data_IF_435283306100
#
_entry.id   IF_435283306100
#
_cell.length_a   1.000
_cell.length_b   1.000
_cell.length_c   1.000
_cell.angle_alpha   90.00
_cell.angle_beta   90.00
_cell.angle_gamma   90.00
#
_symmetry.space_group_name_H-M   'P 1'
#
loop_
_entity.id
_entity.type
_entity.pdbx_description
1 polymer ?
#
# COMPACT_ATOMS: atom_id res chain seq x y z
N UNK A 1 6.11 8.76 -17.04
CA UNK A 1 4.85 8.74 -16.24
C UNK A 1 5.92 9.17 -15.19
N UNK A 2 5.64 10.46 -14.98
CA UNK A 2 6.86 10.49 -13.62
C UNK A 2 6.05 10.90 -12.16
N UNK A 3 6.61 10.46 -11.45
CA UNK A 3 5.86 10.64 -10.10
C UNK A 3 6.53 12.42 -9.47
N UNK A 4 5.95 13.31 -10.45
CA UNK A 4 6.66 14.60 -10.67
C UNK A 4 5.50 15.87 -9.25
N UNK A 5 6.47 16.02 -8.61
CA UNK A 5 5.86 16.89 -7.50
C UNK A 5 5.31 18.30 -8.12
N UNK A 6 5.73 19.06 -8.86
CA UNK A 6 5.65 20.36 -9.47
C UNK A 6 4.09 20.10 -10.52
N UNK A 7 4.15 18.68 -10.99
CA UNK A 7 2.87 18.24 -11.50
C UNK A 7 2.03 17.32 -10.68
N UNK A 8 1.46 17.44 -9.50
CA UNK A 8 0.31 16.70 -8.59
C UNK A 8 -0.77 15.70 -9.60
N UNK A 9 -0.17 15.40 -10.58
CA UNK A 9 -0.74 14.30 -11.46
C UNK A 9 -0.20 12.83 -10.86
N UNK A 10 -0.95 12.40 -9.89
CA UNK A 10 -1.46 11.55 -8.91
C UNK A 10 -2.12 10.12 -10.77
N UNK A 11 -1.72 9.59 -10.85
CA UNK A 11 -2.17 8.38 -11.66
C UNK A 11 -2.95 7.33 -10.48
N UNK A 12 -4.52 7.42 -10.86
CA UNK A 12 -5.94 6.83 -10.28
C UNK A 12 -5.19 5.64 -10.36
N UNK A 13 -4.46 4.94 -11.29
CA UNK A 13 -4.28 3.67 -12.12
C UNK A 13 -2.89 3.49 -11.45
N UNK A 14 -2.79 2.19 -10.73
CA UNK A 14 -1.33 1.84 -10.07
C UNK A 14 -0.81 1.03 -11.92
N UNK A 15 0.65 1.82 -11.28
CA UNK A 15 1.70 1.44 -13.01
C UNK A 15 2.38 0.30 -12.72
N UNK A 16 2.16 -0.31 -12.09
CA UNK A 16 2.78 -2.19 -11.78
C UNK A 16 4.07 -1.47 -11.42
N UNK A 17 5.03 -0.84 -10.90
CA UNK A 17 6.14 -0.35 -10.79
C UNK A 17 6.63 -1.04 -9.17
N UNK A 18 5.92 -1.49 -8.56
CA UNK A 18 6.11 -1.76 -7.13
C UNK A 18 6.44 -1.02 -5.94
N UNK A 19 6.81 0.43 -6.45
CA UNK A 19 7.40 1.33 -5.57
C UNK A 19 6.60 1.99 -4.45
N UNK A 20 5.16 1.46 -4.29
CA UNK A 20 4.54 1.71 -2.93
C UNK A 20 4.48 0.52 -2.40
N UNK A 21 4.95 -0.38 -2.79
CA UNK A 21 4.71 -2.01 -2.33
C UNK A 21 5.51 -2.57 -1.86
N UNK A 22 6.72 -1.97 -2.18
CA UNK A 22 8.43 -2.53 -1.68
C UNK A 22 8.61 -1.57 -0.78
N UNK A 23 9.09 -2.13 0.17
CA UNK A 23 10.24 -2.11 1.33
C UNK A 23 9.43 -0.33 1.98
N UNK A 24 8.56 -0.20 2.11
CA UNK A 24 7.55 1.03 1.99
C UNK A 24 7.03 0.86 3.45
N UNK A 25 7.43 1.54 4.04
CA UNK A 25 6.82 1.41 5.31
C UNK A 25 5.20 2.33 5.67
N UNK A 26 4.40 1.48 6.54
CA UNK A 26 2.89 1.26 7.18
C UNK A 26 2.06 1.90 6.49
N UNK A 27 1.47 1.13 6.10
CA UNK A 27 0.42 1.42 4.83
C UNK A 27 -0.71 1.23 6.23
N UNK A 28 -1.29 2.56 6.94
CA UNK A 28 -2.86 2.44 7.91
C UNK A 28 -3.96 2.19 7.34
N UNK A 29 -4.55 1.68 8.11
CA UNK A 29 -6.08 1.04 7.57
C UNK A 29 -7.07 1.31 8.96
N UNK A 30 -8.62 2.04 8.41
CA UNK A 30 -9.40 2.13 9.11
C UNK A 30 -10.68 0.76 8.94
N UNK A 31 -11.20 1.00 9.98
CA UNK A 31 -12.45 -0.39 9.93
C UNK A 31 -13.03 -0.49 8.52
N UNK A 32 -13.43 0.71 8.09
CA UNK A 32 -14.31 0.21 7.08
C UNK A 32 -13.28 -0.16 5.78
N UNK A 33 -12.15 0.08 6.12
CA UNK A 33 -10.95 -0.39 4.91
C UNK A 33 -10.55 -2.10 5.40
N UNK A 34 -10.71 -1.98 6.66
CA UNK A 34 -10.11 -3.50 7.07
C UNK A 34 -11.41 -4.56 6.68
N UNK A 35 -12.80 -3.55 6.86
CA UNK A 35 -14.06 -4.50 6.38
C UNK A 35 -14.14 -4.89 5.03
N UNK A 36 -13.72 -3.82 4.11
CA UNK A 36 -13.28 -4.09 2.59
C UNK A 36 -12.66 -5.26 2.28
N UNK A 37 -11.55 -5.29 2.60
CA UNK A 37 -10.36 -6.13 2.55
C UNK A 37 -10.89 -7.26 3.34
N UNK A 38 -11.42 -7.65 4.34
CA UNK A 38 -11.90 -9.22 4.54
C UNK A 38 -13.15 -9.40 3.92
N UNK A 39 -14.07 -8.65 3.31
CA UNK A 39 -14.68 -9.09 1.96
C UNK A 39 -14.14 -9.32 0.83
N UNK A 40 -13.07 -8.66 0.51
CA UNK A 40 -12.62 -9.52 -0.86
C UNK A 40 -11.47 -10.35 -0.82
N UNK A 41 -10.63 -10.43 0.35
CA UNK A 41 -9.87 -11.39 0.36
C UNK A 41 -10.43 -12.93 1.44
N UNK A 42 -11.43 -12.81 1.84
CA UNK A 42 -12.03 -13.63 2.77
C UNK A 42 -11.04 -14.12 4.00
N UNK A 43 -10.10 -13.62 4.21
CA UNK A 43 -9.66 -13.20 5.52
C UNK A 43 -9.75 -12.18 6.61
N UNK A 44 -9.55 -13.16 7.69
CA UNK A 44 -9.86 -12.50 8.94
C UNK A 44 -8.93 -11.12 8.87
N UNK A 45 -9.30 -9.87 9.56
CA UNK A 45 -8.19 -8.75 9.78
C UNK A 45 -7.14 -8.55 10.71
N UNK A 46 -7.41 -10.09 11.55
CA UNK A 46 -5.78 -10.37 12.45
C UNK A 46 -5.28 -10.73 11.42
N UNK A 47 -5.46 -11.29 10.01
CA UNK A 47 -4.45 -11.97 9.21
C UNK A 47 -3.43 -11.10 8.94
N UNK A 48 -4.07 -9.98 8.21
CA UNK A 48 -3.24 -9.03 7.35
C UNK A 48 -3.22 -7.13 8.15
N UNK A 49 -3.56 -7.41 9.47
CA UNK A 49 -3.21 -6.18 10.39
C UNK A 49 -2.62 -6.15 10.97
N UNK A 50 -2.42 -5.56 11.66
CA UNK A 50 -1.30 -5.09 13.53
C UNK A 50 -1.69 -3.78 13.91
N UNK A 51 -1.84 -4.11 14.87
CA UNK A 51 -2.47 -2.66 15.94
C UNK A 51 -1.29 -1.82 15.26
N UNK A 52 -1.42 -0.34 15.72
CA UNK A 52 -0.34 0.41 15.38
C UNK A 52 0.58 1.12 16.96
N UNK A 53 -0.53 0.67 18.08
CA UNK A 53 -0.23 1.08 19.26
C UNK A 53 0.07 -0.15 19.81
N UNK A 54 -0.58 0.33 21.33
CA UNK A 54 -0.91 -0.89 22.43
C UNK A 54 -2.12 -1.44 22.43
N UNK A 55 -3.22 -0.39 21.78
CA UNK A 55 -4.72 -0.43 22.25
C UNK A 55 -5.09 -0.66 20.60
N UNK A 56 -6.17 -1.29 20.51
CA UNK A 56 -6.34 -1.70 19.44
C UNK A 56 -7.29 -0.91 18.12
N UNK A 57 -7.75 -0.11 19.55
CA UNK A 57 -7.94 1.30 18.97
C UNK A 57 -7.24 2.49 18.73
N UNK A 58 -6.09 2.36 18.65
CA UNK A 58 -4.85 3.24 17.78
C UNK A 58 -4.68 2.99 16.03
N UNK A 59 -5.83 2.70 15.28
CA UNK A 59 -5.33 2.19 14.22
C UNK A 59 -4.89 0.97 14.05
N UNK A 60 -4.94 0.69 12.72
CA UNK A 60 -3.88 -0.56 12.03
C UNK A 60 -3.12 -0.63 10.92
N UNK A 61 -2.14 -0.96 10.80
CA UNK A 61 -0.82 -1.18 10.02
C UNK A 61 -1.43 -2.45 9.07
N UNK A 62 -0.69 -2.42 7.91
CA UNK A 62 -1.00 -4.00 7.19
C UNK A 62 0.33 -4.13 7.36
N UNK A 63 0.03 -5.61 7.70
CA UNK A 63 1.56 -6.31 7.62
C UNK A 63 1.91 -6.12 6.44
N UNK A 64 3.59 -6.38 6.84
CA UNK A 64 4.28 -6.93 5.71
C UNK A 64 4.84 -7.58 5.83
N UNK A 65 5.50 -8.64 4.32
CA UNK A 65 6.19 -9.71 4.18
C UNK A 65 7.38 -9.69 5.20
N UNK A 66 8.51 -10.33 5.29
CA UNK A 66 10.03 -10.44 6.03
C UNK A 66 10.42 -9.42 5.16
N UNK A 67 10.59 -9.74 4.06
CA UNK A 67 11.52 -8.47 3.10
C UNK A 67 11.13 -7.10 3.56
N UNK A 68 10.04 -6.80 4.37
CA UNK A 68 9.34 -5.41 3.92
C UNK A 68 8.35 -4.88 2.96
N UNK A 69 8.40 -6.06 2.24
CA UNK A 69 7.24 -5.95 0.98
C UNK A 69 5.74 -5.85 1.81
N UNK A 70 4.86 -5.07 0.66
CA UNK A 70 3.09 -5.37 1.44
C UNK A 70 3.06 -6.60 1.22
N UNK A 71 2.47 -7.51 2.20
CA UNK A 71 1.49 -8.79 2.18
C UNK A 71 1.25 -9.19 1.00
N UNK A 72 0.27 -8.14 0.23
CA UNK A 72 -0.30 -8.19 -1.17
C UNK A 72 0.17 -7.70 -2.31
N UNK A 73 1.51 -7.58 -2.31
CA UNK A 73 1.77 -7.58 -3.43
C UNK A 73 2.53 -9.01 -3.52
N UNK A 74 2.16 -9.17 -5.22
CA UNK A 74 2.32 -10.41 -6.03
C UNK A 74 3.09 -9.85 -7.23
N UNK A 75 4.40 -11.00 -7.09
CA UNK A 75 5.24 -10.76 -8.31
C UNK A 75 5.76 -12.06 -8.99
N UNK A 76 5.30 -11.54 -10.30
CA UNK A 76 5.18 -12.91 -11.36
C UNK A 76 5.92 -12.46 -12.28
N UNK A 77 6.92 -13.21 -12.97
CA UNK A 77 8.11 -12.90 -13.93
C UNK A 77 8.36 -11.41 -14.16
N UNK A 78 8.82 -10.88 -12.71
CA UNK A 78 9.53 -9.33 -12.58
C UNK A 78 8.45 -8.25 -12.26
N UNK A 79 6.84 -8.82 -12.54
CA UNK A 79 6.01 -8.18 -12.39
C UNK A 79 5.02 -7.81 -11.41
N UNK A 80 4.82 -6.15 -10.59
CA UNK A 80 4.38 -6.00 -9.70
C UNK A 80 3.16 -6.01 -10.14
N UNK A 81 2.29 -7.22 -9.07
CA UNK A 81 0.62 -6.58 -9.06
C UNK A 81 -0.33 -6.80 -7.41
N UNK A 82 -0.81 -5.78 -7.37
CA UNK A 82 -1.73 -6.03 -6.20
C UNK A 82 -2.52 -6.85 -5.84
N UNK A 83 -2.58 -8.08 -5.26
CA UNK A 83 -3.83 -8.60 -4.58
C UNK A 83 -4.80 -8.46 -3.89
N UNK A 84 -4.70 -7.18 -3.89
CA UNK A 84 -6.42 -6.60 -3.25
C UNK A 84 -6.47 -5.15 -4.09
N UNK A 85 -6.39 -5.13 -5.53
CA UNK A 85 -6.31 -4.25 -6.15
C UNK A 85 -7.89 -3.10 -6.27
N UNK A 86 -8.70 -3.93 -6.00
CA UNK A 86 -10.06 -3.40 -5.98
C UNK A 86 -10.65 -2.97 -4.86
N UNK A 87 -10.17 -3.46 -3.81
CA UNK A 87 -10.19 -3.00 -2.15
C UNK A 87 -9.27 -2.63 -1.52
N UNK A 88 -8.03 -2.24 -2.34
CA UNK A 88 -6.68 -0.49 -2.21
C UNK A 88 -7.03 0.23 -0.69
N UNK A 89 -6.71 0.13 0.22
CA UNK A 89 -6.55 1.64 1.56
C UNK A 89 -6.47 2.81 0.53
N UNK A 90 -7.26 3.75 0.96
CA UNK A 90 -7.10 4.72 0.40
C UNK A 90 -5.81 5.28 0.37
N UNK A 91 -4.98 5.26 1.24
CA UNK A 91 -3.37 5.97 1.18
C UNK A 91 -2.82 4.95 0.03
N UNK A 92 -3.15 3.62 -0.70
CA UNK A 92 -2.57 3.17 -1.89
C UNK A 92 -3.32 3.56 -3.08
N UNK A 93 -4.87 4.23 -3.11
CA UNK A 93 -5.49 3.94 -3.95
C UNK A 93 -5.22 5.69 -4.47
N UNK A 94 -4.72 6.61 -3.45
CA UNK A 94 -4.10 7.67 -4.02
C UNK A 94 -2.69 8.11 -3.70
N UNK A 95 -2.01 6.89 -3.44
CA UNK A 95 -0.11 7.40 -3.50
C UNK A 95 0.25 8.03 -5.00
N UNK A 96 0.99 8.12 -4.64
CA UNK A 96 1.69 9.20 -3.52
C UNK A 96 0.54 10.11 -2.63
N UNK A 97 0.91 10.27 -1.67
CA UNK A 97 -0.65 10.98 -1.08
C UNK A 97 0.53 12.44 0.07
N UNK A 98 1.65 12.10 0.51
CA UNK A 98 2.55 13.32 1.06
C UNK A 98 3.42 13.23 0.74
N UNK A 99 4.69 14.53 0.94
CA UNK A 99 5.98 14.59 0.91
C UNK A 99 6.91 13.69 1.33
N UNK A 100 6.74 12.90 2.10
CA UNK A 100 7.29 11.61 2.17
C UNK A 100 7.20 10.34 1.19
N UNK A 101 5.87 10.61 0.50
CA UNK A 101 5.99 9.48 -0.52
C UNK A 101 6.21 9.94 -2.05
N UNK A 102 5.89 11.26 -2.08
CA UNK A 102 6.42 11.91 -3.56
C UNK A 102 8.55 11.95 -3.56
N UNK A 103 8.68 11.52 -2.45
CA UNK A 103 10.40 11.55 -2.31
C UNK A 103 10.81 10.29 -2.47
N UNK A 104 9.92 9.04 -1.53
CA UNK A 104 9.90 7.60 -1.98
C UNK A 104 10.01 7.28 -3.37
N UNK A 105 8.61 7.95 -3.73
CA UNK A 105 8.54 7.53 -5.50
C UNK A 105 9.44 7.99 -6.36
N UNK A 106 9.99 9.05 -6.10
CA UNK A 106 11.12 9.55 -6.73
C UNK A 106 12.54 8.87 -7.42
N UNK A 107 12.87 8.63 -5.55
CA UNK A 107 14.13 7.37 -5.37
C UNK A 107 14.19 6.10 -5.86
N UNK A 108 12.71 5.66 -5.60
CA UNK A 108 13.11 3.99 -5.48
C UNK A 108 12.15 3.84 -7.20
N UNK A 109 11.82 4.15 -7.76
CA UNK A 109 11.40 3.98 -9.12
C UNK A 109 12.51 3.29 -10.23
N UNK A 110 12.22 1.98 -10.41
CA UNK A 110 13.21 1.30 -11.75
C UNK A 110 13.10 2.27 -12.87
N UNK A 111 13.55 2.47 -13.79
CA UNK A 111 13.67 2.91 -14.93
C UNK A 111 13.16 1.66 -15.57
#
# INVERSE_FOLDING_TARGET
MNCNMENKISSLTCQNCGVCCRDFPFVEVNDAEMTALEKYTKLSRYDFTEPRGASYDDGHFLKTKENGDCMFLKVDNGYFTCGVYEARAGICRNYPVHEKHWKWCNENRVE
#
